data_IF_495845631356
#
_entry.id   IF_495845631356
#
_cell.length_a   1.000
_cell.length_b   1.000
_cell.length_c   1.000
_cell.angle_alpha   90.00
_cell.angle_beta   90.00
_cell.angle_gamma   90.00
#
_symmetry.space_group_name_H-M   'P 1'
#
loop_
_entity.id
_entity.type
_entity.pdbx_description
1 polymer ?
#
# COMPACT_ATOMS: atom_id res chain seq x y z
N UNK A 1 17.34 -37.30 -2.31
CA UNK A 1 17.54 -36.00 -1.63
C UNK A 1 16.75 -34.93 -2.80
N UNK A 2 15.32 -34.33 -2.26
CA UNK A 2 14.55 -33.54 -3.16
C UNK A 2 15.13 -32.11 -3.14
N UNK A 3 15.63 -31.26 -4.04
CA UNK A 3 16.32 -29.78 -3.49
C UNK A 3 14.88 -28.88 -2.88
N UNK A 4 15.75 -27.94 -2.21
CA UNK A 4 13.86 -27.05 -1.35
C UNK A 4 13.34 -26.17 -2.62
N UNK A 5 12.35 -26.41 -2.93
CA UNK A 5 11.64 -25.30 -3.93
C UNK A 5 11.68 -24.12 -3.58
N UNK A 6 12.90 -23.12 -4.49
CA UNK A 6 13.41 -21.65 -4.37
C UNK A 6 11.93 -21.02 -4.38
N UNK A 7 11.25 -20.68 -3.19
CA UNK A 7 10.32 -19.67 -3.24
C UNK A 7 10.71 -18.46 -3.59
N UNK A 8 11.03 -18.18 -4.75
CA UNK A 8 11.19 -17.33 -6.12
C UNK A 8 9.80 -16.30 -5.81
N UNK A 9 9.34 -15.81 -4.79
CA UNK A 9 8.30 -14.85 -4.49
C UNK A 9 8.57 -13.81 -5.22
N UNK A 10 7.81 -13.98 -7.06
CA UNK A 10 7.65 -12.74 -7.68
C UNK A 10 7.14 -11.59 -7.16
N UNK A 11 7.83 -10.63 -7.28
CA UNK A 11 7.37 -9.48 -6.43
C UNK A 11 5.88 -9.30 -7.00
N UNK A 12 4.44 -8.78 -6.10
CA UNK A 12 3.50 -8.58 -6.57
C UNK A 12 3.90 -7.38 -7.84
N UNK A 13 3.28 -7.29 -8.92
CA UNK A 13 3.05 -5.74 -9.85
C UNK A 13 2.59 -4.82 -8.70
N UNK A 14 3.24 -3.32 -9.17
CA UNK A 14 3.03 -2.60 -8.51
C UNK A 14 1.61 -1.88 -9.00
N UNK A 15 0.46 -1.48 -8.58
CA UNK A 15 -0.94 -1.74 -9.48
C UNK A 15 -1.29 0.05 -8.25
N UNK A 16 -0.96 0.76 -9.42
CA UNK A 16 -1.46 2.10 -8.95
C UNK A 16 -2.46 2.33 -8.56
N UNK A 17 -2.88 2.86 -7.39
CA UNK A 17 -3.96 3.32 -6.41
C UNK A 17 -4.87 3.92 -7.55
N UNK A 18 -6.50 3.66 -7.78
CA UNK A 18 -7.62 4.44 -8.26
C UNK A 18 -7.65 5.70 -7.38
N UNK A 19 -7.42 6.84 -8.06
CA UNK A 19 -7.81 8.02 -7.46
C UNK A 19 -9.39 8.69 -7.77
N UNK A 20 -10.11 7.55 -8.35
CA UNK A 20 -11.63 8.16 -8.44
C UNK A 20 -12.03 6.90 -8.78
N UNK A 21 -13.40 6.81 -8.82
CA UNK A 21 -14.58 5.71 -8.78
C UNK A 21 -15.78 6.65 -8.98
N UNK A 22 -16.73 5.78 -9.61
CA UNK A 22 -18.05 5.82 -9.87
C UNK A 22 -18.88 5.32 -8.79
N UNK A 23 -18.18 4.40 -8.05
CA UNK A 23 -18.66 3.38 -6.90
C UNK A 23 -19.08 4.12 -5.30
N UNK A 24 -20.49 4.77 -4.70
CA UNK A 24 -20.19 5.73 -3.89
C UNK A 24 -19.55 5.46 -2.68
N UNK A 25 -20.15 4.02 -2.53
CA UNK A 25 -18.73 3.14 -1.27
C UNK A 25 -17.36 3.55 -1.11
N UNK A 26 -16.61 3.26 -2.58
CA UNK A 26 -15.32 2.79 -3.16
C UNK A 26 -15.00 4.35 -3.06
N UNK A 27 -15.82 5.78 -3.66
CA UNK A 27 -15.33 6.52 -3.36
C UNK A 27 -15.39 7.29 -2.24
N UNK A 28 -16.21 6.97 -1.07
CA UNK A 28 -16.00 7.48 0.15
C UNK A 28 -14.74 6.98 0.64
N UNK A 29 -14.78 5.64 0.32
CA UNK A 29 -13.40 5.18 1.31
C UNK A 29 -12.17 5.60 0.88
N UNK A 30 -11.67 5.82 -0.86
CA UNK A 30 -10.76 6.65 -1.61
C UNK A 30 -10.73 8.10 -0.70
N UNK A 31 -12.03 9.17 -0.88
CA UNK A 31 -11.57 10.27 -0.26
C UNK A 31 -10.81 10.25 1.56
N UNK A 32 -11.91 9.38 2.21
CA UNK A 32 -11.11 9.05 3.19
C UNK A 32 -9.78 8.90 3.37
N UNK A 33 -9.31 7.65 3.29
CA UNK A 33 -7.74 7.35 2.74
C UNK A 33 -6.82 8.80 2.28
N UNK A 34 -7.24 9.70 1.30
CA UNK A 34 -6.40 10.30 0.76
C UNK A 34 -6.33 11.76 1.89
N UNK A 35 -7.41 11.63 3.08
CA UNK A 35 -7.21 12.81 3.89
C UNK A 35 -6.24 12.17 5.17
N UNK A 36 -5.97 10.68 5.23
CA UNK A 36 -5.12 10.15 5.93
C UNK A 36 -4.06 10.12 5.66
N UNK A 37 -3.99 9.82 4.19
CA UNK A 37 -2.36 9.84 3.56
C UNK A 37 -1.47 11.48 3.84
N UNK A 38 -2.59 12.43 3.74
CA UNK A 38 -2.30 13.97 4.01
C UNK A 38 -2.50 14.20 5.24
N UNK A 39 -2.43 13.76 6.20
CA UNK A 39 -2.17 13.49 8.08
C UNK A 39 -0.89 12.97 8.22
N UNK A 40 -0.81 11.44 7.46
CA UNK A 40 0.20 10.46 7.34
C UNK A 40 1.59 11.37 7.09
N UNK A 41 1.78 12.11 6.34
CA UNK A 41 3.16 12.71 5.75
C UNK A 41 3.32 13.17 6.98
N UNK A 42 3.03 13.63 8.38
CA UNK A 42 3.00 14.08 9.31
C UNK A 42 4.21 13.39 10.46
N UNK A 43 3.91 11.73 10.04
CA UNK A 43 4.27 10.84 10.64
C UNK A 43 5.84 10.42 10.59
N UNK A 44 6.59 11.37 11.93
CA UNK A 44 7.70 11.33 11.74
C UNK A 44 8.80 9.70 11.26
N UNK A 45 9.71 10.51 10.13
CA UNK A 45 10.96 9.91 9.98
C UNK A 45 11.89 8.95 11.21
N UNK A 46 11.16 7.94 11.79
CA UNK A 46 11.66 7.22 13.23
C UNK A 46 13.16 6.48 12.08
N UNK A 47 14.31 7.15 12.31
CA UNK A 47 15.31 7.05 11.66
C UNK A 47 15.45 5.54 12.69
N UNK A 48 16.39 4.35 11.62
CA UNK A 48 16.81 3.33 12.72
C UNK A 48 17.32 3.43 13.86
N UNK A 49 16.07 2.60 14.68
CA UNK A 49 16.74 2.29 16.23
C UNK A 49 17.48 1.01 15.88
N UNK A 50 18.53 0.71 16.68
CA UNK A 50 20.02 -0.27 16.48
C UNK A 50 19.79 -1.63 16.75
#
# INVERSE_FOLDING_TARGET
>A
MTAPAQDARTPLPDIPRPDHTDHPVLAAILAELRVRDRESIVVARYEDAP
#
